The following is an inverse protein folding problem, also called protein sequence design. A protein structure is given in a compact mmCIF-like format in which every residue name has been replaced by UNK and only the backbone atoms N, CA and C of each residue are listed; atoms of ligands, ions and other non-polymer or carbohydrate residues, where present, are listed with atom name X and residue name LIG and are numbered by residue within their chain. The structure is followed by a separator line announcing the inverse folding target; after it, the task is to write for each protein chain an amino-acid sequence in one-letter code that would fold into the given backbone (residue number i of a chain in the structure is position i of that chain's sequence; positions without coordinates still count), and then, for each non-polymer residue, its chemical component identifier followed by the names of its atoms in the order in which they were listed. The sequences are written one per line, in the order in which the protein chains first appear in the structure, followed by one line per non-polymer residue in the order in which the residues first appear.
data_IF_095530941740
#
_entry.id   IF_095530941740
#
_cell.length_a   1.000
_cell.length_b   1.000
_cell.length_c   1.000
_cell.angle_alpha   90.00
_cell.angle_beta   90.00
_cell.angle_gamma   90.00
#
_symmetry.space_group_name_H-M   'P 1'
#
loop_
_entity.id
_entity.type
_entity.pdbx_description
1 polymer ?
#
# COMPACT_ATOMS: atom_id res chain seq x y z
N UNK A 1 23.66 28.07 2.71
CA UNK A 1 24.24 29.47 1.89
C UNK A 1 25.16 30.02 2.19
N UNK A 2 24.52 30.73 3.59
CA UNK A 2 25.17 31.47 3.88
C UNK A 2 27.09 31.49 4.13
N UNK A 3 27.29 30.40 4.46
CA UNK A 3 28.75 30.04 4.84
C UNK A 3 29.54 29.43 3.53
N UNK A 4 28.97 30.00 2.40
CA UNK A 4 29.04 29.35 0.64
C UNK A 4 29.58 31.27 0.59
N UNK A 5 29.43 32.30 1.10
CA UNK A 5 29.52 33.21 0.65
C UNK A 5 31.13 34.09 0.91
N UNK A 6 31.48 33.43 1.67
CA UNK A 6 33.21 33.54 2.01
C UNK A 6 33.75 34.91 2.88
N UNK A 7 32.29 35.17 3.67
CA UNK A 7 32.48 36.49 4.08
C UNK A 7 32.75 35.54 6.08
N UNK A 8 32.60 34.70 5.89
CA UNK A 8 33.16 33.84 7.26
C UNK A 8 34.68 32.69 7.22
N UNK A 9 35.48 33.90 7.50
CA UNK A 9 37.08 32.91 7.27
C UNK A 9 36.79 31.82 8.22
N UNK A 10 37.35 30.82 7.90
CA UNK A 10 37.96 29.73 9.54
C UNK A 10 37.95 30.18 10.25
N UNK A 11 36.87 30.53 11.22
CA UNK A 11 36.54 30.67 12.40
C UNK A 11 35.71 30.23 13.33
N UNK A 12 35.89 30.27 14.33
CA UNK A 12 34.65 29.78 15.47
C UNK A 12 33.62 29.67 15.42
N UNK A 13 33.20 30.61 14.48
CA UNK A 13 31.66 30.15 13.73
C UNK A 13 31.48 29.47 12.95
N UNK A 14 32.39 28.81 12.10
CA UNK A 14 32.19 27.92 11.04
C UNK A 14 32.09 26.47 12.21
N UNK A 15 32.97 26.53 12.77
CA UNK A 15 32.81 25.25 13.71
C UNK A 15 31.46 25.23 14.48
N UNK A 16 31.36 26.60 15.07
CA UNK A 16 29.55 25.88 15.79
C UNK A 16 28.49 26.04 14.95
N UNK A 17 28.29 26.30 13.57
CA UNK A 17 27.51 26.33 12.73
C UNK A 17 27.74 24.48 11.93
N UNK A 18 28.97 24.33 12.24
CA UNK A 18 28.72 22.69 11.75
C UNK A 18 28.30 21.87 12.77
N UNK A 19 28.53 22.09 14.19
CA UNK A 19 27.99 20.98 14.91
C UNK A 19 26.35 21.37 15.02
N UNK A 20 26.17 22.67 14.66
CA UNK A 20 24.41 22.68 14.38
C UNK A 20 23.78 21.43 13.01
N UNK A 21 24.80 21.66 12.13
CA UNK A 21 24.36 20.84 10.82
C UNK A 21 24.72 19.03 11.51
N UNK A 22 25.80 19.11 11.86
CA UNK A 22 25.79 17.34 12.59
C UNK A 22 24.90 16.75 13.77
N UNK A 23 24.10 18.17 14.00
CA UNK A 23 23.32 17.35 14.89
C UNK A 23 21.89 17.43 14.28
N UNK A 24 21.50 18.28 12.88
CA UNK A 24 20.35 18.26 12.35
C UNK A 24 20.74 17.09 11.40
N UNK A 25 21.99 16.38 10.84
CA UNK A 25 22.02 15.54 10.01
C UNK A 25 21.76 14.05 10.92
N UNK A 26 21.85 14.14 11.86
CA UNK A 26 21.70 13.07 13.17
C UNK A 26 19.79 13.18 13.07
N UNK A 27 19.26 14.29 13.12
CA UNK A 27 18.18 14.20 13.57
C UNK A 27 17.46 13.72 12.46
N UNK A 28 17.97 13.84 11.13
CA UNK A 28 17.53 13.26 9.79
C UNK A 28 17.48 11.81 9.78
N UNK A 29 18.74 10.92 10.22
CA UNK A 29 18.87 9.64 10.72
C UNK A 29 17.71 9.38 12.16
N UNK A 30 17.09 9.95 12.71
CA UNK A 30 16.74 9.53 13.82
C UNK A 30 14.83 9.72 13.21
N UNK A 31 14.58 10.47 12.70
CA UNK A 31 13.14 10.55 11.91
C UNK A 31 13.06 9.16 10.80
N UNK A 32 14.34 8.48 10.21
CA UNK A 32 14.17 7.41 8.93
C UNK A 32 14.27 6.14 10.34
N UNK A 33 15.02 5.94 11.04
CA UNK A 33 15.05 4.81 12.06
C UNK A 33 13.77 4.76 12.79
N UNK A 34 13.60 5.96 13.42
CA UNK A 34 11.87 5.99 14.33
C UNK A 34 10.32 5.92 13.62
N UNK A 35 10.85 6.13 12.15
CA UNK A 35 8.98 6.30 11.27
C UNK A 35 9.08 4.61 11.13
N UNK A 36 8.05 3.76 11.71
CA UNK A 36 7.58 2.44 12.18
C UNK A 36 6.06 2.67 11.69
N UNK A 37 5.96 1.71 11.14
CA UNK A 37 4.83 0.79 10.96
C UNK A 37 4.50 -0.54 11.33
N UNK A 38 3.36 -0.75 12.15
CA UNK A 38 3.62 -2.27 13.47
C UNK A 38 4.94 -2.84 13.88
N UNK A 39 5.92 -1.56 14.14
CA UNK A 39 7.14 -1.91 14.72
C UNK A 39 8.20 -2.29 13.50
N UNK A 40 7.87 -2.24 12.25
CA UNK A 40 8.91 -2.22 11.19
C UNK A 40 9.12 -0.56 10.49
N UNK A 41 10.66 -1.21 10.46
CA UNK A 41 11.06 0.46 9.83
C UNK A 41 10.56 0.90 8.33
N UNK A 42 10.10 1.89 8.18
CA UNK A 42 9.58 2.29 6.82
C UNK A 42 10.89 2.77 5.69
N UNK A 43 11.78 3.45 6.50
CA UNK A 43 11.83 5.18 5.60
C UNK A 43 13.90 4.67 6.09
N UNK A 44 14.51 3.30 6.39
CA UNK A 44 15.66 2.98 6.83
C UNK A 44 16.52 1.98 5.53
N UNK A 45 15.81 2.21 4.66
CA UNK A 45 16.12 1.65 3.51
C UNK A 45 15.96 -0.12 3.48
N UNK A 46 15.29 -0.75 4.99
CA UNK A 46 15.47 -1.97 4.98
C UNK A 46 13.95 -2.57 4.46
N UNK A 47 13.02 -1.67 4.57
CA UNK A 47 11.14 -2.08 3.78
C UNK A 47 11.67 -2.01 2.34
N UNK A 48 12.01 -3.47 1.64
CA UNK A 48 12.33 -3.22 0.66
C UNK A 48 11.13 -4.95 0.29
N UNK A 49 10.74 -5.05 -1.14
CA UNK A 49 9.96 -5.95 -2.08
C UNK A 49 9.13 -6.57 -0.76
N UNK A 50 8.21 -5.81 -0.16
CA UNK A 50 7.42 -5.66 0.27
C UNK A 50 6.01 -6.40 -0.47
N UNK A 51 5.32 -7.49 -0.51
CA UNK A 51 3.98 -7.18 -1.65
C UNK A 51 2.67 -7.44 -0.64
N UNK A 52 1.79 -6.60 -1.58
CA UNK A 52 0.13 -6.90 -1.06
C UNK A 52 0.16 -7.54 -2.01
N UNK A 53 -1.41 -9.04 -1.44
CA UNK A 53 -2.19 -9.45 -2.54
C UNK A 53 -3.07 -8.88 -2.75
N UNK A 54 -2.94 -8.56 -4.08
CA UNK A 54 -4.48 -7.58 -4.58
C UNK A 54 -5.45 -8.14 -5.42
N UNK A 55 -5.42 -9.78 -5.79
CA UNK A 55 -6.21 -10.52 -6.19
C UNK A 55 -6.19 -12.06 -5.82
N UNK A 56 -6.63 -13.01 -6.18
CA UNK A 56 -6.98 -14.38 -5.97
C UNK A 56 -5.63 -15.25 -6.43
N UNK A 57 -4.76 -15.07 -7.42
CA UNK A 57 -3.20 -15.44 -7.82
C UNK A 57 -2.56 -15.35 -7.44
N UNK A 58 -1.55 -15.51 -7.14
CA UNK A 58 -0.08 -15.70 -6.63
C UNK A 58 0.88 -14.37 -7.28
N UNK A 59 -0.24 -14.12 -8.75
CA UNK A 59 0.68 -12.67 -9.21
C UNK A 59 0.06 -11.68 -9.01
N UNK A 60 -1.00 -11.58 -8.99
CA UNK A 60 -1.64 -10.24 -8.56
C UNK A 60 -1.24 -9.79 -7.05
N UNK A 61 -0.16 -9.07 -7.01
CA UNK A 61 0.26 -8.18 -6.10
C UNK A 61 1.06 -7.47 -6.43
N UNK A 62 0.61 -6.46 -5.33
CA UNK A 62 1.18 -5.01 -5.36
C UNK A 62 2.41 -4.83 -4.53
N UNK A 63 3.86 -4.61 -5.45
CA UNK A 63 4.57 -4.52 -3.98
C UNK A 63 4.81 -3.26 -3.94
N UNK A 64 5.54 -3.24 -2.76
CA UNK A 64 5.97 -1.66 -1.70
C UNK A 64 7.61 -1.75 -1.43
N UNK A 65 8.11 -0.65 -1.95
CA UNK A 65 9.70 -0.57 -1.23
C UNK A 65 9.28 1.09 -1.05
N UNK A 66 9.99 1.46 0.03
CA UNK A 66 10.58 2.73 0.37
C UNK A 66 12.01 2.60 0.75
N UNK A 67 12.56 3.83 -0.23
CA UNK A 67 14.35 3.92 -0.38
C UNK A 67 14.98 4.30 1.02
N UNK A 68 15.81 4.33 1.40
CA UNK A 68 16.89 4.81 2.53
C UNK A 68 16.76 6.58 2.48
N UNK A 69 16.15 6.97 3.57
CA UNK A 69 16.16 8.78 3.40
C UNK A 69 16.83 8.65 4.73
N UNK A 70 17.93 8.17 4.97
CA UNK A 70 18.56 8.46 5.90
C UNK A 70 20.04 9.58 5.46
N UNK A 71 20.48 9.51 6.30
CA UNK A 71 21.70 10.33 5.46
C UNK A 71 23.03 9.44 5.03
N UNK A 72 22.54 8.71 4.88
CA UNK A 72 23.48 7.60 3.95
C UNK A 72 22.71 7.21 2.68
N UNK A 73 21.33 7.27 2.43
CA UNK A 73 20.26 6.97 1.87
C UNK A 73 20.55 8.32 0.97
N UNK A 74 20.96 9.69 1.85
CA UNK A 74 20.24 10.54 0.74
C UNK A 74 22.02 10.88 0.14
N UNK A 75 22.92 10.31 0.60
CA UNK A 75 24.29 10.58 0.62
C UNK A 75 24.91 12.07 0.91
N UNK A 76 23.86 12.51 2.43
CA UNK A 76 24.39 13.69 2.76
C UNK A 76 25.36 13.33 4.00
N UNK A 77 25.69 12.03 4.48
CA UNK A 77 26.61 11.70 5.51
C UNK A 77 27.65 12.71 5.04
N UNK A 78 28.56 13.48 6.41
CA UNK A 78 29.87 13.64 5.88
C UNK A 78 29.78 15.41 4.83
N UNK A 79 28.59 15.69 4.95
CA UNK A 79 27.96 17.12 4.85
C UNK A 79 28.82 17.98 5.96
N UNK A 80 29.88 18.68 5.02
CA UNK A 80 30.79 19.73 6.12
C UNK A 80 30.64 20.88 5.08
N UNK A 81 30.54 22.14 5.86
CA UNK A 81 30.60 23.58 6.04
C UNK A 81 31.68 24.46 6.30
N UNK A 82 32.93 23.46 7.00
CA UNK A 82 34.11 23.98 7.68
C UNK A 82 34.76 25.00 6.54
N UNK A 83 34.78 24.70 5.55
CA UNK A 83 35.23 25.82 4.22
C UNK A 83 34.52 26.39 3.71
N UNK A 84 35.15 27.50 2.66
CA UNK A 84 33.98 27.61 1.59
C UNK A 84 33.86 27.15 0.47
N UNK A 85 34.51 26.33 -0.06
CA UNK A 85 34.54 25.49 -1.09
C UNK A 85 33.24 24.12 -0.64
N UNK A 86 33.48 23.81 0.68
CA UNK A 86 32.70 22.59 0.60
C UNK A 86 31.19 22.95 1.02
N UNK A 87 31.44 23.61 2.08
CA UNK A 87 29.84 24.63 2.25
C UNK A 87 28.91 24.76 0.69
N UNK A 88 29.83 25.63 -0.43
CA UNK A 88 29.31 25.37 -1.76
C UNK A 88 28.77 24.21 -2.47
N UNK A 89 29.71 22.84 -2.31
CA UNK A 89 29.34 21.77 -2.65
C UNK A 89 28.19 20.91 -1.53
N UNK A 90 28.30 20.89 -0.49
CA UNK A 90 26.72 20.98 0.29
C UNK A 90 25.77 21.28 -0.01
N UNK A 91 25.39 22.54 -0.89
CA UNK A 91 24.38 23.14 -1.37
C UNK A 91 23.66 21.88 -2.06
N UNK A 92 24.88 21.94 -3.21
CA UNK A 92 24.44 20.92 -4.34
C UNK A 92 23.99 19.32 -3.80
N UNK A 93 24.56 18.94 -2.75
CA UNK A 93 24.23 17.71 -2.27
C UNK A 93 22.49 17.84 -1.72
N UNK A 94 22.74 18.65 -0.90
CA UNK A 94 21.67 19.25 -0.34
C UNK A 94 20.31 19.47 -1.12
N UNK A 95 20.23 19.59 -2.67
CA UNK A 95 19.63 19.81 -3.60
C UNK A 95 19.06 18.36 -4.37
N UNK A 96 20.12 17.62 -4.20
CA UNK A 96 19.98 16.03 -4.71
C UNK A 96 19.03 15.27 -3.71
N UNK A 97 19.76 15.62 -2.23
CA UNK A 97 18.34 15.11 -1.40
C UNK A 97 17.31 15.47 -1.26
N UNK A 98 17.15 16.70 -1.78
CA UNK A 98 15.53 17.09 -1.80
C UNK A 98 15.05 16.64 -2.99
N UNK A 99 15.75 16.58 -3.96
CA UNK A 99 15.14 16.03 -4.79
C UNK A 99 14.79 14.30 -4.86
N UNK A 100 15.92 13.29 -4.48
CA UNK A 100 15.52 12.52 -4.32
C UNK A 100 13.77 12.48 -3.11
N UNK A 101 14.17 12.62 -2.32
CA UNK A 101 12.75 12.80 -1.26
C UNK A 101 11.36 13.28 -1.99
N UNK A 102 11.70 14.14 -3.07
CA UNK A 102 10.54 14.43 -3.53
C UNK A 102 10.24 13.42 -4.77
N UNK A 103 10.83 12.70 -5.38
CA UNK A 103 10.78 11.31 -5.84
C UNK A 103 10.44 10.32 -5.44
N UNK A 104 11.06 10.51 -4.04
CA UNK A 104 10.24 9.36 -3.03
C UNK A 104 8.44 9.26 -3.05
N UNK A 105 8.29 10.83 -2.43
CA UNK A 105 7.14 10.74 -2.36
C UNK A 105 5.62 11.03 -3.24
N UNK A 106 6.22 11.04 -4.74
CA UNK A 106 5.90 11.11 -5.92
C UNK A 106 5.20 9.91 -6.10
N UNK A 107 6.81 8.64 -5.86
CA UNK A 107 6.49 6.76 -5.66
C UNK A 107 5.41 6.60 -4.85
N UNK A 108 5.24 7.12 -3.35
CA UNK A 108 4.36 7.17 -2.69
C UNK A 108 3.08 7.39 -2.92
N UNK A 109 3.13 8.43 -3.71
CA UNK A 109 1.29 8.96 -3.92
C UNK A 109 1.29 8.37 -5.41
N UNK A 110 1.85 7.27 -6.25
CA UNK A 110 1.32 6.83 -7.24
C UNK A 110 1.04 5.59 -6.55
N UNK A 111 1.83 4.68 -5.55
CA UNK A 111 1.62 3.77 -5.26
C UNK A 111 0.03 3.28 -4.27
N UNK A 112 -0.20 4.87 -3.33
CA UNK A 112 -1.51 5.25 -2.99
C UNK A 112 -2.56 4.98 -4.33
N UNK A 113 -2.89 5.67 -5.34
CA UNK A 113 -3.37 5.86 -6.40
C UNK A 113 -3.64 4.37 -6.88
N UNK A 114 -2.65 3.45 -6.92
CA UNK A 114 -2.64 1.80 -7.18
C UNK A 114 -3.53 1.40 -6.43
N UNK A 115 -3.25 1.47 -5.23
CA UNK A 115 -3.97 0.75 -4.00
C UNK A 115 -5.32 1.04 -4.13
N UNK A 116 -5.76 2.50 -4.07
CA UNK A 116 -7.30 2.60 -4.42
C UNK A 116 -8.09 2.20 -5.20
N UNK A 117 -7.51 2.23 -6.73
CA UNK A 117 -8.37 1.58 -7.95
C UNK A 117 -8.02 -0.30 -7.38
N UNK A 118 -7.14 -0.62 -7.23
CA UNK A 118 -7.12 -2.11 -6.71
C UNK A 118 -8.52 -2.64 -5.68
N UNK A 119 -8.59 -1.74 -4.75
CA UNK A 119 -9.65 -1.87 -3.55
C UNK A 119 -10.91 -1.92 -4.52
N UNK A 120 -11.27 -0.63 -5.05
CA UNK A 120 -12.15 -0.02 -5.65
C UNK A 120 -12.46 -1.18 -6.71
N UNK A 121 -11.62 -1.80 -7.57
CA UNK A 121 -11.53 -2.96 -8.40
C UNK A 121 -11.79 -4.32 -7.81
N UNK A 122 -11.56 -4.80 -6.76
CA UNK A 122 -11.74 -5.62 -5.79
C UNK A 122 -13.25 -6.11 -5.15
N UNK A 123 -13.99 -4.61 -5.23
CA UNK A 123 -15.05 -4.42 -4.47
C UNK A 123 -16.01 -4.41 -5.36
N UNK A 124 -15.86 -3.85 -6.40
CA UNK A 124 -16.30 -4.21 -7.77
C UNK A 124 -16.73 -6.02 -7.95
N UNK A 125 -15.79 -6.60 -8.10
CA UNK A 125 -15.41 -8.35 -8.15
C UNK A 125 -16.09 -9.02 -7.24
N UNK A 126 -16.19 -8.02 -6.33
CA UNK A 126 -16.86 -9.35 -5.25
C UNK A 126 -18.29 -8.84 -5.08
N UNK A 127 -18.79 -7.48 -5.01
CA UNK A 127 -20.46 -7.44 -5.60
C UNK A 127 -20.90 -8.63 -7.13
N UNK A 128 -19.82 -8.45 -8.33
CA UNK A 128 -20.24 -9.60 -9.38
C UNK A 128 -20.36 -10.91 -8.98
N UNK A 129 -19.09 -11.06 -8.09
CA UNK A 129 -18.96 -12.79 -7.81
C UNK A 129 -20.65 -12.83 -6.65
N UNK A 130 -20.93 -11.89 -5.98
CA UNK A 130 -22.03 -12.33 -4.84
C UNK A 130 -22.99 -12.18 -5.96
N UNK A 131 -23.50 -11.43 -6.69
CA UNK A 131 -24.42 -11.40 -7.75
C UNK A 131 -24.90 -12.71 -8.57
N UNK A 132 -23.34 -12.82 -9.07
CA UNK A 132 -23.50 -14.33 -9.79
C UNK A 132 -23.68 -15.79 -8.99
N UNK A 133 -23.38 -15.56 -7.84
CA UNK A 133 -23.62 -16.59 -6.70
C UNK A 133 -25.03 -16.70 -6.58
N UNK A 134 -25.92 -15.41 -6.08
CA UNK A 134 -27.58 -15.59 -5.96
C UNK A 134 -27.80 -15.95 -6.85
N UNK A 135 -27.52 -15.61 -8.27
CA UNK A 135 -28.18 -16.05 -9.42
C UNK A 135 -28.15 -17.23 -9.61
N UNK A 136 -26.96 -17.74 -9.33
CA UNK A 136 -27.21 -20.05 -9.57
C UNK A 136 -28.10 -20.18 -8.32
N UNK A 137 -27.91 -19.90 -7.09
CA UNK A 137 -28.79 -20.50 -6.09
C UNK A 137 -30.07 -20.32 -6.43
N UNK A 138 -30.64 -18.98 -7.17
CA UNK A 138 -32.57 -19.07 -6.90
C UNK A 138 -32.18 -19.62 -8.04
N UNK A 139 -31.61 -19.47 -8.87
CA UNK A 139 -32.27 -20.84 -10.28
C UNK A 139 -32.34 -22.30 -9.91
N UNK A 140 -31.08 -22.57 -8.84
CA UNK A 140 -31.71 -24.24 -8.93
C UNK A 140 -32.76 -24.00 -7.04
N UNK A 141 -32.51 -23.20 -6.55
CA UNK A 141 -34.12 -23.21 -5.95
C UNK A 141 -35.12 -23.51 -6.33
N UNK A 142 -35.38 -22.65 -7.16
CA UNK A 142 -36.86 -22.41 -8.14
C UNK A 142 -36.76 -23.60 -9.12
N UNK A 143 -36.12 -24.24 -9.63
CA UNK A 143 -36.22 -25.83 -10.37
C UNK A 143 -36.64 -26.87 -9.18
N UNK A 144 -35.73 -26.99 -7.93
CA UNK A 144 -36.29 -27.76 -6.89
C UNK A 144 -37.48 -27.65 -6.08
N UNK A 145 -38.08 -26.48 -5.86
CA UNK A 145 -39.12 -25.80 -5.57
C UNK A 145 -40.36 -26.53 -6.68
N UNK A 146 -40.27 -26.37 -7.96
CA UNK A 146 -40.95 -26.69 -8.71
C UNK A 146 -41.39 -28.31 -8.79
N UNK A 147 -39.58 -29.03 -8.89
CA UNK A 147 -40.32 -30.66 -8.51
C UNK A 147 -40.73 -31.05 -7.25
N UNK A 148 -40.60 -30.19 -5.89
CA UNK A 148 -41.11 -30.88 -5.00
C UNK A 148 -42.57 -30.66 -5.01
N UNK A 149 -43.21 -29.20 -5.64
CA UNK A 149 -44.40 -29.12 -6.01
C UNK A 149 -45.14 -30.01 -7.03
N UNK A 150 -44.80 -30.65 -8.12
CA UNK A 150 -45.01 -31.31 -8.74
C UNK A 150 -44.92 -33.00 -8.51
N UNK A 151 -43.94 -33.33 -7.34
CA UNK A 151 -44.28 -34.66 -6.47
C UNK A 151 -45.36 -34.62 -5.91
N UNK A 152 -44.96 -33.58 -5.13
CA UNK A 152 -46.87 -33.29 -4.15
C UNK A 152 -47.89 -33.20 -4.91
N UNK A 153 -48.08 -32.62 -5.69
CA UNK A 153 -49.34 -32.66 -6.83
C UNK A 153 -49.52 -34.31 -7.11
N UNK A 154 -48.38 -34.83 -7.74
CA UNK A 154 -48.44 -36.26 -7.90
C UNK A 154 -49.18 -37.34 -7.08
N UNK A 155 -48.38 -36.87 -5.95
CA UNK A 155 -48.54 -38.00 -4.56
C UNK A 155 -50.33 -37.60 -4.31
N UNK A 156 -50.66 -36.17 -4.42
CA UNK A 156 -52.13 -36.23 -3.79
C UNK A 156 -53.42 -36.77 -5.40
N UNK A 157 -52.75 -36.40 -6.30
CA UNK A 157 -53.62 -37.00 -7.03
C UNK A 157 -53.70 -38.51 -6.81
N UNK A 158 -52.14 -39.44 -7.07
CA UNK A 158 -52.34 -40.89 -7.34
C UNK A 158 -52.83 -41.09 -6.14
N UNK A 159 -53.27 -40.90 -5.15
CA UNK A 159 -54.06 -41.19 -3.21
C UNK A 159 -55.45 -40.79 -3.68
N UNK A 160 -55.65 -39.66 -5.02
CA UNK A 160 -57.21 -39.61 -5.17
C UNK A 160 -57.57 -40.34 -5.67
N UNK A 161 -56.74 -41.01 -6.50
CA UNK A 161 -57.31 -41.85 -7.58
C UNK A 161 -57.79 -43.21 -7.26
N UNK A 162 -56.80 -43.42 -6.49
CA UNK A 162 -56.59 -44.59 -5.68
C UNK A 162 -57.91 -45.19 -4.77
N UNK A 163 -58.26 -43.40 -4.08
CA UNK A 163 -59.76 -44.09 -3.10
C UNK A 163 -60.86 -44.03 -4.04
N UNK A 164 -60.72 -43.57 -5.07
CA UNK A 164 -61.93 -43.33 -6.20
C UNK A 164 -62.42 -44.77 -6.37
N UNK A 165 -60.52 -45.58 -7.20
CA UNK A 165 -60.80 -46.44 -7.94
C UNK A 165 -61.51 -47.89 -6.88
N UNK A 166 -61.15 -47.35 -5.45
CA UNK A 166 -61.46 -48.32 -3.95
C UNK A 166 -63.27 -48.07 -3.63
N UNK A 167 -63.64 -46.85 -4.67
CA UNK A 167 -65.19 -46.67 -4.53
C UNK A 167 -66.04 -47.50 -5.65
N UNK A 168 -65.33 -47.57 -6.39
CA UNK A 168 -66.27 -47.86 -7.40
C UNK A 168 -66.44 -49.47 -7.68
N UNK A 169 -65.82 -50.60 -6.48
CA UNK A 169 -65.72 -51.52 -6.78
C UNK A 169 -66.47 -51.89 -5.67
#
# INVERSE_FOLDING_TARGET
VQMANGIYEDTPDRDNAQLEVAALLEQVDLIAENTKFNNVALLDGTFSAVTIQAGNTTAETISLSFSDVGQTGLAINGASIATQASATTVIGTMDTALQTISQEQATMGSLQNRLNYSISNLSRASVMTEQALGRIMDADFASESTALSKSQILNQAATSMLAQANQSK
#
